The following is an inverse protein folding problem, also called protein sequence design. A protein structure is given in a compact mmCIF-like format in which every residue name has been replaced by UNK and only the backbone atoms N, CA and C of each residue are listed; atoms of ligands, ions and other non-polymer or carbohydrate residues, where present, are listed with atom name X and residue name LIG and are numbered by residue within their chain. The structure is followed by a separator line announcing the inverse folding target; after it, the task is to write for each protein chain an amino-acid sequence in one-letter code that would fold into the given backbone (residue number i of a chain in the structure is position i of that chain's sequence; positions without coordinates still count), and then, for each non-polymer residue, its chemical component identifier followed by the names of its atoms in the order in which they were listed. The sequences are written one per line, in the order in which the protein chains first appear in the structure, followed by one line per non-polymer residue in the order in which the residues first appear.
data_IF_494965435456
#
_entry.id   IF_494965435456
#
_cell.length_a   1.000
_cell.length_b   1.000
_cell.length_c   1.000
_cell.angle_alpha   90.00
_cell.angle_beta   90.00
_cell.angle_gamma   90.00
#
_symmetry.space_group_name_H-M   'P 1'
#
loop_
_entity.id
_entity.type
_entity.pdbx_description
1 polymer ?
#
# COMPACT_ATOMS: atom_id res chain seq x y z
N UNK A 1 -23.39 -14.79 -10.57
CA UNK A 1 -21.43 -14.56 -11.52
C UNK A 1 -21.14 -13.80 -10.65
N UNK A 2 -21.51 -12.83 -9.69
CA UNK A 2 -20.75 -11.73 -8.78
C UNK A 2 -19.88 -13.11 -7.61
N UNK A 3 -20.77 -13.66 -6.90
CA UNK A 3 -20.83 -14.98 -6.07
C UNK A 3 -19.52 -15.52 -6.03
N UNK A 4 -19.46 -16.38 -7.63
CA UNK A 4 -18.68 -16.84 -8.11
C UNK A 4 -17.46 -16.74 -8.41
N UNK A 5 -17.45 -15.24 -9.08
CA UNK A 5 -15.91 -14.80 -8.81
C UNK A 5 -15.63 -14.10 -7.51
N UNK A 6 -16.17 -13.94 -6.32
CA UNK A 6 -15.65 -13.44 -5.13
C UNK A 6 -15.11 -14.98 -4.61
N UNK A 7 -15.78 -16.17 -5.05
CA UNK A 7 -15.45 -17.54 -4.54
C UNK A 7 -14.14 -17.61 -5.47
N UNK A 8 -14.29 -17.36 -6.30
CA UNK A 8 -12.51 -17.69 -7.54
C UNK A 8 -11.45 -17.12 -6.63
N UNK A 9 -11.60 -15.66 -6.66
CA UNK A 9 -10.92 -14.94 -6.05
C UNK A 9 -10.75 -15.17 -4.76
N UNK A 10 -11.23 -15.51 -3.85
CA UNK A 10 -11.08 -16.07 -2.39
C UNK A 10 -10.21 -17.91 -2.45
N UNK A 11 -10.17 -18.44 -3.84
CA UNK A 11 -9.40 -19.25 -4.04
C UNK A 11 -8.39 -19.17 -4.22
N UNK A 12 -8.28 -18.25 -5.12
CA UNK A 12 -6.72 -17.98 -5.78
C UNK A 12 -6.10 -17.28 -4.60
N UNK A 13 -6.55 -16.52 -3.86
CA UNK A 13 -5.85 -16.03 -2.25
C UNK A 13 -5.20 -16.58 -1.83
N UNK A 14 -6.68 -17.62 -1.27
CA UNK A 14 -5.93 -19.16 -0.68
C UNK A 14 -4.57 -20.39 -1.22
N UNK A 15 -4.68 -20.03 -2.18
CA UNK A 15 -3.53 -21.01 -2.77
C UNK A 15 -2.28 -20.02 -2.76
N UNK A 16 -1.58 -20.16 -2.41
CA UNK A 16 -0.20 -20.07 -2.39
C UNK A 16 0.49 -20.32 -3.89
N UNK A 17 0.78 -20.15 -4.72
CA UNK A 17 1.96 -19.98 -5.67
C UNK A 17 3.35 -19.42 -5.64
N UNK A 18 3.63 -18.62 -4.49
CA UNK A 18 4.60 -18.52 -4.49
C UNK A 18 4.85 -19.33 -2.78
N UNK A 19 6.42 -19.70 -2.62
CA UNK A 19 6.83 -20.06 -0.90
C UNK A 19 7.17 -19.03 0.02
N UNK A 20 6.85 -17.74 -0.78
CA UNK A 20 7.04 -16.76 0.39
C UNK A 20 5.78 -15.52 0.23
N UNK A 21 4.97 -15.77 0.55
CA UNK A 21 3.29 -15.27 0.31
C UNK A 21 2.86 -14.22 1.37
N UNK A 22 3.84 -14.36 2.30
CA UNK A 22 3.53 -13.04 3.69
C UNK A 22 4.36 -12.08 4.29
N UNK A 23 4.01 -11.44 4.28
CA UNK A 23 5.20 -10.37 4.74
C UNK A 23 4.26 -9.32 5.71
N UNK A 24 5.70 -8.17 5.87
CA UNK A 24 4.97 -7.47 7.26
C UNK A 24 5.97 -6.20 6.13
N UNK A 25 5.73 -5.31 6.49
CA UNK A 25 6.55 -3.67 6.53
C UNK A 25 6.51 -2.74 7.48
N UNK A 26 6.81 -1.67 7.48
CA UNK A 26 7.07 -0.26 7.99
C UNK A 26 7.26 1.16 6.87
N UNK A 27 6.47 1.70 6.80
CA UNK A 27 6.79 2.98 6.07
C UNK A 27 6.73 4.02 7.13
N UNK A 28 6.92 5.27 6.34
CA UNK A 28 7.03 6.43 7.02
C UNK A 28 6.10 7.93 5.68
N UNK A 29 4.88 8.44 6.07
CA UNK A 29 3.93 9.14 5.33
C UNK A 29 3.83 10.01 5.62
N UNK A 30 3.23 11.38 4.74
CA UNK A 30 2.77 12.37 5.40
C UNK A 30 1.42 12.28 4.86
N UNK A 31 -0.02 13.21 4.83
CA UNK A 31 -1.23 13.05 4.51
C UNK A 31 -1.41 14.81 5.20
N UNK A 32 -2.51 15.46 3.91
CA UNK A 32 -3.12 16.40 4.53
C UNK A 32 -4.45 16.09 4.28
N UNK A 33 -5.58 16.86 5.08
CA UNK A 33 -6.83 16.55 4.55
C UNK A 33 -7.69 17.72 4.77
N UNK A 34 -8.26 17.88 3.39
CA UNK A 34 -8.54 19.03 2.67
C UNK A 34 -9.71 19.87 3.62
N UNK A 35 -10.83 19.24 3.51
CA UNK A 35 -11.65 19.92 4.96
C UNK A 35 -11.80 20.52 6.03
N UNK A 36 -10.15 19.77 6.46
CA UNK A 36 -9.67 20.06 7.79
C UNK A 36 -8.07 19.88 7.95
N UNK A 37 -7.31 21.02 7.43
CA UNK A 37 -6.10 21.08 7.42
C UNK A 37 -5.16 21.22 8.95
N UNK A 38 -5.81 21.23 10.26
CA UNK A 38 -5.06 21.22 11.43
C UNK A 38 -5.17 19.58 11.53
N UNK A 39 -5.88 19.13 10.84
CA UNK A 39 -5.56 17.19 10.97
C UNK A 39 -4.45 16.80 10.12
N UNK A 40 -3.43 17.30 9.56
CA UNK A 40 -2.78 17.11 8.36
C UNK A 40 -1.68 16.30 9.76
N UNK A 41 -1.59 14.96 9.22
CA UNK A 41 -0.59 14.45 9.99
C UNK A 41 0.85 13.48 9.05
N UNK A 42 1.32 13.70 9.90
CA UNK A 42 2.71 12.75 9.28
C UNK A 42 3.30 11.61 10.93
N UNK A 43 3.60 10.43 10.12
CA UNK A 43 3.91 9.27 10.94
C UNK A 43 4.83 8.08 10.11
N UNK A 44 4.31 7.16 11.08
CA UNK A 44 4.48 5.58 10.59
C UNK A 44 3.04 4.53 10.06
N UNK A 45 3.95 3.98 9.37
CA UNK A 45 2.35 3.60 8.74
C UNK A 45 2.44 1.43 9.18
N UNK A 46 2.40 0.93 9.86
CA UNK A 46 2.73 -0.58 9.31
C UNK A 46 1.39 -1.15 8.62
N UNK A 47 2.01 -2.45 8.24
CA UNK A 47 1.80 -3.25 6.83
C UNK A 47 1.67 -4.71 6.91
N UNK A 48 0.65 -5.71 6.96
CA UNK A 48 0.87 -6.93 6.49
C UNK A 48 1.04 -6.85 4.89
N UNK A 49 1.26 -7.99 4.32
CA UNK A 49 1.25 -8.02 2.86
C UNK A 49 0.83 -9.31 2.46
N UNK A 50 0.09 -10.03 1.76
CA UNK A 50 0.05 -11.14 0.99
C UNK A 50 -0.03 -11.27 -0.27
N UNK A 51 1.41 -11.85 -0.57
CA UNK A 51 1.35 -12.16 -2.21
C UNK A 51 1.47 -13.78 -2.49
N UNK A 52 0.31 -13.57 -3.10
CA UNK A 52 0.07 -14.99 -3.44
C UNK A 52 0.91 -15.98 -5.09
N UNK A 53 1.25 -14.87 -5.59
CA UNK A 53 2.12 -15.13 -7.48
C UNK A 53 2.94 -14.42 -7.59
N UNK A 54 3.56 -14.91 -8.19
CA UNK A 54 5.07 -14.53 -8.87
C UNK A 54 4.71 -14.08 -10.60
N UNK A 55 4.18 -13.10 -10.55
CA UNK A 55 3.24 -12.90 -12.22
C UNK A 55 4.23 -11.65 -12.89
N UNK A 56 4.63 -11.80 -14.04
CA UNK A 56 5.87 -10.82 -14.73
C UNK A 56 4.98 -9.70 -14.98
N UNK A 57 3.19 -9.92 -14.77
CA UNK A 57 2.68 -8.21 -15.67
C UNK A 57 1.68 -8.54 -14.24
N UNK A 58 1.05 -7.23 -14.01
CA UNK A 58 -0.39 -7.34 -13.18
C UNK A 58 -0.25 -8.28 -11.95
N UNK A 59 0.39 -8.08 -11.09
CA UNK A 59 0.94 -9.01 -9.88
C UNK A 59 0.30 -8.74 -9.04
N UNK A 60 -1.03 -9.65 -8.43
CA UNK A 60 -1.53 -8.71 -7.33
C UNK A 60 -0.90 -9.19 -5.92
N UNK A 61 -1.57 -8.16 -5.24
CA UNK A 61 -0.94 -8.52 -3.41
C UNK A 61 -2.37 -7.78 -2.55
N UNK A 62 -2.28 -8.72 -1.57
CA UNK A 62 -2.88 -8.16 -0.79
C UNK A 62 -2.27 -6.71 0.30
N UNK A 63 -3.23 -6.19 0.92
CA UNK A 63 -2.44 -5.28 2.00
C UNK A 63 -3.37 -5.05 3.16
N UNK A 64 -2.77 -5.04 4.21
CA UNK A 64 -3.63 -4.36 5.47
C UNK A 64 -2.59 -3.72 6.22
N UNK A 65 -2.87 -2.05 6.42
CA UNK A 65 -1.98 -1.47 7.22
C UNK A 65 -2.61 -0.50 8.62
N UNK A 66 -2.36 0.11 9.30
CA UNK A 66 -2.45 1.25 10.03
C UNK A 66 -1.54 1.91 10.08
N UNK A 67 -1.97 3.17 10.28
CA UNK A 67 -0.83 4.52 10.64
C UNK A 67 -1.41 4.78 12.16
N UNK A 68 0.29 5.33 12.32
CA UNK A 68 0.02 5.68 13.72
C UNK A 68 1.42 7.70 13.56
N UNK A 69 0.36 8.38 14.08
CA UNK A 69 1.53 9.43 13.54
C UNK A 69 1.16 10.54 14.68
N UNK A 70 1.27 12.17 14.29
CA UNK A 70 1.14 13.17 15.11
C UNK A 70 0.63 14.23 14.27
N UNK A 71 -0.77 14.91 14.70
CA UNK A 71 -1.42 16.16 13.92
C UNK A 71 -0.48 17.49 13.72
N UNK A 72 -0.76 18.58 13.53
CA UNK A 72 -0.28 19.73 13.53
C UNK A 72 0.22 20.23 14.92
N UNK A 73 -0.69 19.88 15.71
CA UNK A 73 -0.23 19.97 17.20
C UNK A 73 0.51 19.39 17.97
N UNK A 74 0.55 18.65 17.17
CA UNK A 74 1.63 17.19 18.36
C UNK A 74 0.79 16.51 19.02
N UNK A 75 -0.60 16.20 18.73
CA UNK A 75 -1.35 15.19 19.34
C UNK A 75 -0.93 13.71 18.49
N UNK A 76 -0.62 12.56 19.31
CA UNK A 76 -0.75 11.36 19.20
C UNK A 76 -1.65 10.58 18.30
N UNK A 77 -1.98 9.92 17.00
CA UNK A 77 -3.38 9.37 16.82
C UNK A 77 -3.04 8.63 15.73
N UNK A 78 -3.70 7.95 15.46
CA UNK A 78 -4.07 6.83 14.74
C UNK A 78 -5.30 7.10 13.28
N UNK A 79 -4.26 7.63 12.51
CA UNK A 79 -5.13 8.25 11.21
C UNK A 79 -6.46 7.39 10.69
N UNK A 80 -5.83 6.16 10.05
CA UNK A 80 -6.56 5.13 9.36
C UNK A 80 -5.99 4.23 9.88
N UNK A 81 -6.76 3.37 9.21
CA UNK A 81 -6.95 1.58 8.71
C UNK A 81 -6.57 1.71 6.94
N UNK A 82 -6.67 0.76 6.97
CA UNK A 82 -6.64 0.45 5.17
C UNK A 82 -6.56 -1.04 5.41
N UNK A 83 -7.48 -1.90 4.46
CA UNK A 83 -6.93 -3.01 3.51
C UNK A 83 -7.75 -2.64 2.07
N UNK A 84 -7.05 -3.05 1.27
CA UNK A 84 -6.66 -3.04 -0.15
C UNK A 84 -6.23 -3.96 -0.86
N UNK A 85 -6.18 -3.62 -2.45
CA UNK A 85 -5.43 -4.94 -3.32
C UNK A 85 -4.28 -3.59 -4.27
N UNK A 86 -2.87 -3.97 -3.93
CA UNK A 86 -2.00 -3.02 -5.04
C UNK A 86 -1.95 -4.45 -5.95
N UNK A 87 -1.41 -3.78 -7.15
CA UNK A 87 -1.20 -4.42 -8.14
C UNK A 87 0.37 -3.95 -8.96
N UNK A 88 1.19 -4.76 -8.82
CA UNK A 88 2.39 -4.82 -9.51
C UNK A 88 2.58 -4.43 -11.36
N UNK A 89 2.36 -3.54 -11.91
CA UNK A 89 1.79 -3.64 -13.47
C UNK A 89 2.88 -3.94 -14.06
N UNK A 90 4.28 -3.98 -14.13
CA UNK A 90 5.23 -4.84 -14.46
C UNK A 90 6.66 -5.37 -13.84
N UNK A 91 7.27 -6.39 -14.21
CA UNK A 91 8.64 -6.45 -13.45
C UNK A 91 9.59 -6.46 -15.04
N UNK A 92 10.68 -5.73 -14.32
CA UNK A 92 11.66 -5.10 -15.32
C UNK A 92 12.97 -5.66 -14.10
N UNK A 93 14.47 -6.49 -14.81
CA UNK A 93 15.22 -6.33 -13.92
C UNK A 93 16.35 -5.76 -14.61
N UNK A 94 16.54 -5.26 -15.51
CA UNK A 94 17.36 -4.18 -16.67
C UNK A 94 16.94 -3.20 -16.31
N UNK A 95 16.85 -2.20 -15.56
CA UNK A 95 16.47 -1.11 -15.19
C UNK A 95 17.68 0.19 -14.61
N UNK A 96 17.59 1.16 -14.73
CA UNK A 96 18.70 2.18 -14.07
C UNK A 96 18.82 2.50 -13.01
N UNK A 97 17.73 1.82 -12.10
CA UNK A 97 17.92 1.89 -10.58
C UNK A 97 19.00 0.95 -9.96
N UNK A 98 19.78 -0.16 -10.93
CA UNK A 98 20.40 -1.33 -10.57
C UNK A 98 21.64 -0.71 -9.50
N UNK A 99 21.95 0.59 -9.37
CA UNK A 99 22.94 0.93 -8.74
C UNK A 99 22.55 0.98 -7.60
N UNK A 100 21.32 0.41 -6.99
CA UNK A 100 20.64 1.10 -5.29
C UNK A 100 20.90 0.00 -4.58
N UNK A 101 21.32 -1.16 -4.90
CA UNK A 101 21.18 -2.46 -4.29
C UNK A 101 22.52 -3.59 -5.35
N UNK A 102 23.27 -4.22 -4.77
CA UNK A 102 24.58 -5.14 -4.48
C UNK A 102 23.59 -6.36 -5.11
N UNK A 103 22.57 -6.36 -4.88
CA UNK A 103 21.81 -8.04 -5.29
C UNK A 103 20.58 -7.66 -6.22
N UNK A 104 20.51 -8.67 -7.57
CA UNK A 104 19.43 -8.64 -8.29
C UNK A 104 18.10 -7.88 -7.87
N UNK A 105 17.55 -7.00 -8.47
CA UNK A 105 16.45 -5.84 -8.10
C UNK A 105 15.57 -5.86 -9.05
N UNK A 106 14.21 -5.81 -8.99
CA UNK A 106 13.53 -5.50 -10.13
C UNK A 106 12.39 -4.72 -9.96
N UNK A 107 12.61 -3.62 -11.21
CA UNK A 107 11.54 -2.39 -10.79
C UNK A 107 10.41 -3.35 -11.18
N UNK A 108 9.12 -2.57 -10.47
CA UNK A 108 7.76 -3.43 -10.23
C UNK A 108 7.02 -2.33 -9.53
N UNK A 109 6.82 -1.05 -10.65
CA UNK A 109 5.77 0.26 -10.14
C UNK A 109 4.25 -0.46 -9.94
N UNK A 110 3.30 -0.02 -9.20
CA UNK A 110 2.56 -0.45 -8.52
C UNK A 110 1.64 0.30 -8.52
N UNK A 111 -0.31 0.08 -8.69
CA UNK A 111 -0.94 1.08 -7.99
C UNK A 111 -2.00 0.29 -7.12
N UNK A 112 -2.77 1.16 -5.94
CA UNK A 112 -3.23 0.06 -4.99
C UNK A 112 -4.79 1.08 -5.22
N UNK A 113 -5.95 -0.24 -4.62
CA UNK A 113 -7.10 0.19 -4.76
C UNK A 113 -7.40 0.32 -2.85
N UNK A 114 -7.78 0.72 -2.49
CA UNK A 114 -8.15 0.32 -0.52
C UNK A 114 -9.28 1.32 -0.15
N UNK A 115 -10.05 0.33 1.19
CA UNK A 115 -10.59 0.71 1.64
C UNK A 115 -10.09 1.27 2.75
N UNK A 116 -10.51 2.14 3.10
CA UNK A 116 -9.63 3.39 4.56
C UNK A 116 -10.68 3.65 5.19
N UNK A 117 -10.70 3.56 6.61
CA UNK A 117 -11.61 3.90 7.43
C UNK A 117 -10.52 5.02 8.78
N UNK A 118 -11.00 6.20 8.64
CA UNK A 118 -10.35 7.24 9.99
C UNK A 118 -11.53 7.36 10.27
N UNK A 119 -10.60 6.25 12.00
CA UNK A 119 -11.41 6.30 13.55
C UNK A 119 -11.80 7.66 13.86
N UNK A 120 -10.84 8.53 13.90
CA UNK A 120 -11.35 10.35 14.28
C UNK A 120 -12.33 11.34 13.58
N UNK A 121 -12.59 10.26 12.57
CA UNK A 121 -13.79 11.38 11.75
C UNK A 121 -14.57 10.32 11.69
N UNK A 122 -14.58 9.08 11.60
CA UNK A 122 -15.40 7.92 11.93
C UNK A 122 -16.18 7.87 10.14
N UNK A 123 -15.14 8.29 9.30
CA UNK A 123 -15.24 8.15 8.04
C UNK A 123 -14.71 7.10 7.10
N UNK A 124 -15.77 6.64 6.12
CA UNK A 124 -15.53 5.60 4.95
C UNK A 124 -14.81 5.78 4.07
N UNK A 125 -13.73 5.60 3.70
CA UNK A 125 -13.20 6.47 2.27
C UNK A 125 -12.81 5.21 1.16
N UNK A 126 -12.39 5.66 0.07
CA UNK A 126 -11.94 5.37 -1.22
C UNK A 126 -10.08 5.32 -1.19
N UNK A 127 -9.46 4.19 -0.75
CA UNK A 127 -8.26 5.12 -1.41
C UNK A 127 -7.16 4.88 -2.74
N UNK A 128 -6.80 5.20 -3.62
CA UNK A 128 -6.16 5.16 -4.53
C UNK A 128 -4.62 5.55 -4.59
N UNK A 129 -3.61 4.26 -4.64
CA UNK A 129 -2.19 4.52 -4.45
C UNK A 129 -1.55 4.38 -5.44
N UNK A 130 -0.38 5.14 -6.01
CA UNK A 130 0.50 5.08 -6.84
C UNK A 130 1.91 4.88 -6.25
N UNK A 131 2.72 3.95 -6.47
CA UNK A 131 4.04 3.94 -6.16
C UNK A 131 4.68 3.51 -7.37
N UNK A 132 5.47 4.34 -7.88
CA UNK A 132 6.12 4.77 -9.12
C UNK A 132 7.61 4.44 -9.02
N UNK A 133 8.29 4.13 -7.76
CA UNK A 133 9.20 3.59 -7.76
C UNK A 133 9.43 2.68 -6.70
N UNK A 134 9.14 1.62 -7.23
CA UNK A 134 8.62 0.24 -6.10
C UNK A 134 9.92 -0.89 -6.87
N UNK A 135 10.60 -0.96 -5.85
CA UNK A 135 11.95 -2.03 -6.11
C UNK A 135 11.31 -3.46 -5.49
N UNK A 136 11.54 -4.93 -6.13
CA UNK A 136 11.15 -5.64 -5.57
C UNK A 136 12.47 -6.45 -5.48
N UNK A 137 12.76 -6.95 -4.37
CA UNK A 137 13.98 -8.66 -4.21
C UNK A 137 13.23 -9.50 -3.56
N UNK A 138 13.42 -10.45 -4.25
CA UNK A 138 13.36 -12.30 -3.44
C UNK A 138 12.84 -12.03 -2.26
N UNK A 139 13.41 -11.34 -1.20
CA UNK A 139 12.66 -10.83 0.54
C UNK A 139 12.32 -9.69 0.90
N UNK A 140 12.28 -8.75 -0.27
CA UNK A 140 12.23 -7.59 0.36
C UNK A 140 11.75 -6.57 -0.50
N UNK A 141 10.54 -5.73 -0.36
CA UNK A 141 9.88 -4.69 -1.33
C UNK A 141 10.62 -3.36 -0.74
N UNK A 142 10.77 -2.61 -1.83
CA UNK A 142 11.47 -0.93 -1.44
C UNK A 142 10.27 -0.47 -2.21
N UNK A 143 9.87 0.17 -1.60
CA UNK A 143 8.52 1.61 -1.95
C UNK A 143 9.14 3.07 -1.71
N UNK A 144 9.26 4.32 -2.76
CA UNK A 144 9.74 5.36 -2.57
C UNK A 144 9.14 6.03 -3.49
N UNK A 145 8.23 7.45 -2.79
CA UNK A 145 7.41 8.63 -3.16
C UNK A 145 6.29 8.10 -3.60
N UNK A 146 5.48 7.15 -3.31
CA UNK A 146 3.99 6.56 -2.93
C UNK A 146 3.06 7.31 -3.20
N UNK A 147 2.57 8.75 -3.81
CA UNK A 147 1.46 9.47 -3.58
C UNK A 147 0.01 8.29 -3.56
N UNK A 148 -1.14 8.99 -2.57
CA UNK A 148 -2.19 8.32 -2.77
C UNK A 148 -3.29 9.50 -2.63
N UNK A 149 -4.57 9.35 -3.03
CA UNK A 149 -5.78 10.24 -2.45
C UNK A 149 -6.62 9.34 -2.14
N UNK A 150 -7.51 9.84 -1.02
CA UNK A 150 -8.45 9.08 -0.53
C UNK A 150 -9.85 9.85 -0.97
N UNK A 151 -10.98 9.40 -1.56
CA UNK A 151 -12.35 10.08 -1.50
C UNK A 151 -13.45 9.41 0.23
N UNK A 152 -14.35 10.57 0.11
CA UNK A 152 -15.06 9.77 1.04
C UNK A 152 -16.17 9.57 0.37
N UNK A 153 -16.48 7.66 0.61
CA UNK A 153 -17.72 7.10 0.03
C UNK A 153 -19.11 7.78 0.17
N UNK A 154 -19.23 8.57 1.10
CA UNK A 154 -20.49 9.01 1.34
C UNK A 154 -20.56 10.21 0.50
N UNK A 155 -19.92 11.38 0.02
CA UNK A 155 -19.90 12.32 -0.92
C UNK A 155 -19.85 11.88 -1.97
N UNK A 156 -18.23 11.20 -2.29
CA UNK A 156 -17.53 10.92 -3.54
C UNK A 156 -17.03 12.11 -3.28
N UNK A 157 -16.53 12.86 -2.72
CA UNK A 157 -15.26 14.32 -2.86
C UNK A 157 -14.10 13.58 -2.68
N UNK A 158 -13.25 14.25 -2.86
CA UNK A 158 -11.42 13.86 -2.74
C UNK A 158 -11.36 14.84 -0.89
N UNK A 159 -11.15 13.76 -0.07
CA UNK A 159 -11.11 13.71 1.54
C UNK A 159 -9.83 13.96 1.59
N UNK A 160 -8.73 13.81 0.99
CA UNK A 160 -7.43 13.87 1.33
C UNK A 160 -6.29 13.51 0.39
N UNK A 161 -4.62 13.94 0.76
CA UNK A 161 -4.13 13.32 -0.55
C UNK A 161 -3.13 13.60 0.59
N UNK A 162 -1.86 12.41 0.09
CA UNK A 162 -0.87 12.43 1.00
C UNK A 162 0.41 11.57 0.10
N UNK A 163 1.30 11.05 1.00
CA UNK A 163 2.49 10.40 0.11
C UNK A 163 3.19 9.40 1.12
N UNK A 164 3.59 8.52 0.63
CA UNK A 164 4.32 7.32 1.54
C UNK A 164 5.87 8.12 1.06
N UNK A 165 7.13 8.35 2.11
CA UNK A 165 8.14 8.77 1.27
C UNK A 165 9.18 7.54 1.28
N UNK A 166 9.01 6.03 2.06
CA UNK A 166 9.54 5.17 1.91
C UNK A 166 8.52 4.15 2.97
N UNK A 167 8.64 3.05 2.20
CA UNK A 167 8.06 2.00 2.63
C UNK A 167 9.08 0.85 2.32
N UNK A 168 9.41 0.12 3.71
CA UNK A 168 10.07 -1.19 3.37
C UNK A 168 8.89 -2.81 3.74
N UNK A 169 8.71 -3.79 3.07
CA UNK A 169 8.15 -4.96 2.77
C UNK A 169 9.23 -6.00 3.19
N UNK A 170 9.17 -7.02 4.33
CA UNK A 170 9.96 -7.66 4.60
C UNK A 170 8.94 -9.12 4.31
N UNK A 171 8.96 -10.60 3.40
CA UNK A 171 8.72 -11.49 3.03
C UNK A 171 9.27 -12.62 3.64
N UNK A 172 8.61 -13.04 4.51
CA UNK A 172 9.07 -14.39 5.24
C UNK A 172 9.15 -15.88 4.36
N UNK A 173 10.26 -16.28 4.77
CA UNK A 173 10.66 -17.60 3.49
C UNK A 173 9.93 -18.74 3.57
#
# INVERSE_FOLDING_TARGET
MRKLLLSLVLLVLCTSLSARSLGYGVGFYGQNVEAEPARASSGAEFSLVYKPFLLPFLNPSLQVKNAVGTEMDGEWVAPYWEVGVSVDLIRIIDHPFNFLAHNIIAYTPSVSVAYQYDPRRNLSLASVGFSPFKLSQKDFWYEFFSPFLTYDLGSGELDSWGVNLVRYTFFFK
#
